data_IF_374917299450
#
_entry.id   IF_374917299450
#
_cell.length_a   1.000
_cell.length_b   1.000
_cell.length_c   1.000
_cell.angle_alpha   90.00
_cell.angle_beta   90.00
_cell.angle_gamma   90.00
#
_symmetry.space_group_name_H-M   'P 1'
#
loop_
_entity.id
_entity.type
_entity.pdbx_description
1 polymer ?
#
# COMPACT_ATOMS: atom_id res chain seq x y z
N UNK A 1 2.67 -13.07 -20.16
CA UNK A 1 2.65 -11.82 -19.87
C UNK A 1 3.20 -11.53 -18.37
N UNK A 2 3.50 -9.93 -18.37
CA UNK A 2 3.77 -9.49 -17.11
C UNK A 2 2.55 -9.68 -15.91
N UNK A 3 2.85 -10.10 -14.49
CA UNK A 3 1.95 -10.06 -13.63
C UNK A 3 1.67 -8.90 -13.19
N UNK A 4 1.17 -8.20 -13.66
CA UNK A 4 0.60 -6.88 -13.11
C UNK A 4 -0.92 -6.72 -12.87
N UNK A 5 -1.31 -5.62 -12.58
CA UNK A 5 -2.34 -5.33 -11.37
C UNK A 5 -3.78 -6.10 -12.23
N UNK A 6 -3.38 -5.86 -13.23
CA UNK A 6 -4.78 -6.24 -14.06
C UNK A 6 -4.53 -7.69 -14.86
N UNK A 7 -3.70 -8.22 -14.64
CA UNK A 7 -2.62 -9.69 -15.06
C UNK A 7 -3.72 -10.62 -15.07
N UNK A 8 -4.14 -11.00 -13.19
CA UNK A 8 -5.33 -12.12 -12.62
C UNK A 8 -6.69 -11.66 -13.89
N UNK A 9 -6.85 -10.82 -14.08
CA UNK A 9 -8.13 -10.25 -14.97
C UNK A 9 -8.46 -11.14 -16.62
N UNK A 10 -7.14 -10.42 -17.01
CA UNK A 10 -6.95 -10.86 -18.29
C UNK A 10 -6.21 -12.20 -18.80
N UNK A 11 -5.92 -13.13 -17.79
CA UNK A 11 -5.57 -13.90 -17.96
C UNK A 11 -6.46 -14.90 -17.56
N UNK A 12 -7.84 -14.70 -16.95
CA UNK A 12 -9.10 -15.12 -17.04
C UNK A 12 -9.70 -15.44 -18.18
N UNK A 13 -9.83 -13.93 -18.72
CA UNK A 13 -10.83 -13.48 -19.61
C UNK A 13 -9.92 -14.30 -21.11
N UNK A 14 -8.59 -13.98 -20.88
CA UNK A 14 -7.90 -15.30 -22.45
C UNK A 14 -7.88 -16.05 -22.16
N UNK A 15 -8.17 -17.21 -21.11
CA UNK A 15 -8.72 -18.88 -20.45
C UNK A 15 -9.92 -18.90 -21.20
N UNK A 16 -10.59 -18.17 -21.16
CA UNK A 16 -11.93 -18.49 -21.37
C UNK A 16 -11.78 -18.28 -23.27
N UNK A 17 -11.23 -17.77 -23.55
CA UNK A 17 -10.78 -17.91 -25.37
C UNK A 17 -9.69 -18.79 -25.97
N UNK A 18 -9.62 -19.71 -24.68
CA UNK A 18 -9.08 -21.12 -24.94
C UNK A 18 -7.57 -20.58 -25.12
N UNK A 19 -7.16 -19.62 -25.20
CA UNK A 19 -5.41 -19.57 -24.86
C UNK A 19 -4.56 -20.18 -23.33
N UNK A 20 -3.42 -20.32 -23.63
CA UNK A 20 -2.95 -20.65 -22.47
C UNK A 20 -2.08 -19.69 -21.60
N UNK A 21 -2.44 -19.48 -20.86
CA UNK A 21 -1.61 -17.68 -19.91
C UNK A 21 -0.46 -18.44 -19.22
N UNK A 22 0.60 -18.02 -19.37
CA UNK A 22 1.55 -17.35 -18.54
C UNK A 22 1.86 -16.42 -18.12
N UNK A 23 2.23 -16.31 -16.59
CA UNK A 23 2.26 -14.91 -15.92
C UNK A 23 3.44 -14.58 -15.31
N UNK A 24 4.35 -13.91 -15.67
CA UNK A 24 5.81 -13.77 -15.07
C UNK A 24 6.19 -12.54 -14.31
N UNK A 25 6.48 -12.62 -12.94
CA UNK A 25 6.82 -11.75 -12.19
C UNK A 25 7.52 -10.41 -12.93
N UNK A 26 7.21 -9.28 -12.31
CA UNK A 26 8.10 -8.10 -12.61
C UNK A 26 9.45 -8.62 -12.32
N UNK A 27 9.58 -8.54 -11.14
CA UNK A 27 10.95 -9.35 -10.83
C UNK A 27 12.17 -10.10 -11.64
N UNK A 28 11.23 -10.74 -12.22
CA UNK A 28 11.97 -11.61 -13.88
C UNK A 28 12.26 -10.82 -14.59
N UNK A 29 11.04 -9.89 -14.92
CA UNK A 29 10.88 -8.93 -16.62
C UNK A 29 12.36 -8.25 -16.14
N UNK A 30 12.14 -7.51 -15.47
CA UNK A 30 12.75 -6.24 -15.11
C UNK A 30 14.23 -5.99 -15.63
N UNK A 31 14.91 -7.23 -15.41
CA UNK A 31 16.25 -7.19 -15.68
C UNK A 31 16.27 -7.31 -17.49
N UNK A 32 15.40 -7.71 -18.45
CA UNK A 32 15.45 -7.85 -19.44
C UNK A 32 14.82 -6.71 -20.02
N UNK A 33 14.64 -5.57 -19.63
CA UNK A 33 13.81 -4.09 -20.15
C UNK A 33 15.30 -3.32 -20.73
N UNK A 34 15.67 -3.19 -21.84
CA UNK A 34 16.07 -2.49 -22.70
C UNK A 34 15.69 -0.49 -23.00
N UNK A 35 16.25 -0.42 -22.31
CA UNK A 35 15.78 1.56 -22.28
C UNK A 35 14.73 1.81 -21.35
N UNK A 36 14.02 2.71 -21.80
CA UNK A 36 12.67 3.44 -20.78
C UNK A 36 11.58 2.42 -21.11
N UNK A 37 10.84 2.73 -19.90
CA UNK A 37 9.67 1.81 -20.29
C UNK A 37 8.87 2.52 -20.97
N UNK A 38 8.45 1.38 -22.11
CA UNK A 38 7.20 1.22 -22.44
C UNK A 38 6.43 -0.10 -23.50
N UNK A 39 5.27 0.15 -24.38
CA UNK A 39 5.06 -0.96 -24.27
C UNK A 39 6.44 -2.14 -25.22
N UNK A 40 6.54 -1.93 -26.15
CA UNK A 40 7.69 -2.48 -27.14
C UNK A 40 8.38 -3.14 -26.16
N UNK A 41 8.75 -2.07 -25.61
CA UNK A 41 10.45 -3.15 -24.76
C UNK A 41 9.94 -3.85 -23.59
N UNK A 42 8.81 -3.47 -23.01
CA UNK A 42 7.94 -4.19 -22.21
C UNK A 42 7.73 -5.73 -22.88
N UNK A 43 6.92 -5.98 -24.10
CA UNK A 43 7.10 -7.04 -24.86
C UNK A 43 7.71 -7.77 -25.00
N UNK A 44 9.28 -7.03 -25.33
CA UNK A 44 10.15 -7.89 -26.09
C UNK A 44 10.93 -8.58 -24.43
N UNK A 45 10.87 -8.12 -23.42
CA UNK A 45 11.63 -7.98 -21.84
C UNK A 45 10.42 -9.39 -21.75
N UNK A 46 9.55 -9.81 -21.52
CA UNK A 46 8.69 -10.58 -20.99
C UNK A 46 8.87 -11.94 -22.07
N UNK A 47 9.24 -11.52 -23.46
CA UNK A 47 9.38 -12.94 -24.26
C UNK A 47 10.91 -13.25 -24.14
N UNK A 48 11.81 -12.33 -23.51
CA UNK A 48 13.16 -13.00 -23.36
C UNK A 48 13.02 -13.38 -21.83
N UNK A 49 11.98 -12.99 -20.61
CA UNK A 49 11.95 -13.40 -19.59
C UNK A 49 11.89 -14.94 -20.00
N UNK A 50 10.66 -15.03 -20.80
CA UNK A 50 9.68 -16.69 -21.15
C UNK A 50 11.08 -17.72 -21.57
N UNK A 51 11.55 -17.15 -22.47
CA UNK A 51 12.92 -18.08 -23.00
C UNK A 51 13.84 -18.57 -22.07
N UNK A 52 13.56 -17.85 -20.89
CA UNK A 52 14.94 -18.64 -19.98
C UNK A 52 14.46 -20.30 -19.74
N UNK A 53 15.78 -21.04 -19.39
CA UNK A 53 15.51 -22.50 -18.53
C UNK A 53 15.53 -21.79 -17.30
N UNK A 54 14.09 -22.67 -17.13
CA UNK A 54 13.92 -22.98 -15.72
C UNK A 54 12.83 -21.51 -15.11
N UNK A 55 12.58 -20.42 -16.16
CA UNK A 55 11.78 -19.73 -15.61
C UNK A 55 10.55 -19.83 -14.83
N UNK A 56 10.11 -19.48 -13.89
CA UNK A 56 9.17 -19.75 -12.93
C UNK A 56 7.54 -18.87 -13.34
N UNK A 57 6.53 -19.16 -13.19
CA UNK A 57 5.27 -18.49 -13.65
C UNK A 57 4.70 -18.39 -12.01
N UNK A 58 3.77 -17.02 -12.09
CA UNK A 58 2.89 -16.72 -11.13
C UNK A 58 1.74 -17.25 -11.28
N UNK A 59 1.41 -18.04 -10.52
CA UNK A 59 0.20 -18.96 -10.39
C UNK A 59 -1.09 -18.07 -10.62
N UNK A 60 -2.14 -18.06 -11.42
CA UNK A 60 -3.33 -16.95 -11.20
C UNK A 60 -3.86 -17.41 -10.27
N UNK A 61 -4.54 -16.55 -9.76
CA UNK A 61 -5.46 -16.32 -8.41
C UNK A 61 -6.64 -16.36 -8.63
N UNK A 62 -7.38 -17.53 -7.78
CA UNK A 62 -8.53 -17.18 -7.88
C UNK A 62 -9.80 -16.11 -7.59
N UNK A 63 -10.56 -15.98 -7.76
CA UNK A 63 -11.78 -14.88 -7.47
C UNK A 63 -11.90 -14.34 -5.85
N UNK A 64 -11.99 -15.58 -5.29
CA UNK A 64 -11.74 -15.57 -3.42
C UNK A 64 -10.27 -15.26 -3.01
N UNK A 65 -9.02 -15.94 -3.57
CA UNK A 65 -7.82 -15.68 -3.71
C UNK A 65 -7.53 -13.99 -3.50
N UNK A 66 -8.24 -13.85 -4.65
CA UNK A 66 -7.93 -11.57 -5.22
C UNK A 66 -8.65 -11.31 -3.94
N UNK A 67 -10.13 -11.42 -3.35
CA UNK A 67 -10.59 -11.16 -2.61
C UNK A 67 -10.43 -10.49 -1.24
N UNK A 68 -9.29 -11.78 -0.64
CA UNK A 68 -8.64 -11.95 0.21
C UNK A 68 -7.49 -11.08 0.30
N UNK A 69 -6.83 -10.97 -0.15
CA UNK A 69 -5.80 -10.29 -0.89
C UNK A 69 -6.06 -8.64 -0.55
N UNK A 70 -7.06 -8.75 -1.39
CA UNK A 70 -7.59 -7.12 -1.38
C UNK A 70 -7.82 -6.50 0.19
N UNK A 71 -8.62 -7.50 1.17
CA UNK A 71 -8.60 -7.50 2.33
C UNK A 71 -7.74 -6.83 2.95
N UNK A 72 -6.57 -7.78 2.89
CA UNK A 72 -5.41 -7.73 3.45
C UNK A 72 -4.63 -6.20 3.65
N UNK A 73 -4.65 -5.93 1.77
CA UNK A 73 -4.20 -4.74 1.11
C UNK A 73 -4.56 -3.51 2.22
N UNK A 74 -5.88 -3.29 2.23
CA UNK A 74 -6.74 -2.67 2.85
C UNK A 74 -6.58 -2.17 4.23
N UNK A 75 -6.45 -3.79 4.88
CA UNK A 75 -6.41 -3.61 6.63
C UNK A 75 -4.76 -2.66 6.71
N UNK A 76 -3.73 -3.32 5.69
CA UNK A 76 -2.45 -3.46 6.02
C UNK A 76 -2.32 -2.03 6.17
N UNK A 77 -2.86 -0.88 4.91
CA UNK A 77 -2.63 0.29 4.51
C UNK A 77 -3.50 1.44 5.79
N UNK A 78 -4.65 0.87 6.36
CA UNK A 78 -5.15 1.15 7.49
C UNK A 78 -4.32 1.70 8.37
N UNK A 79 -3.55 0.10 9.31
CA UNK A 79 -2.66 0.28 10.06
C UNK A 79 -1.54 1.16 9.82
N UNK A 80 -1.31 0.84 8.39
CA UNK A 80 0.53 1.82 8.78
C UNK A 80 -0.42 3.80 8.86
N UNK A 81 -1.67 3.92 8.26
CA UNK A 81 -1.90 5.02 8.42
C UNK A 81 -1.85 5.38 9.07
N UNK A 82 -2.43 4.75 10.17
CA UNK A 82 -3.37 4.73 11.69
C UNK A 82 -1.69 5.01 12.60
N UNK A 83 -0.93 4.07 12.31
CA UNK A 83 0.40 4.19 13.23
C UNK A 83 1.17 5.87 12.17
N UNK A 84 1.02 5.97 11.70
CA UNK A 84 1.68 7.17 10.87
C UNK A 84 1.28 8.59 11.47
N UNK A 85 -0.49 8.32 11.38
CA UNK A 85 -1.00 9.66 12.33
C UNK A 85 -0.92 9.78 13.74
N UNK A 86 -0.90 8.71 14.33
CA UNK A 86 0.04 8.46 15.72
C UNK A 86 1.19 9.26 16.07
N UNK A 87 2.33 8.65 14.93
CA UNK A 87 3.60 9.35 15.21
C UNK A 87 3.70 10.81 15.37
N UNK A 88 2.73 11.15 14.10
CA UNK A 88 2.99 12.43 13.61
C UNK A 88 1.86 13.55 14.92
N UNK A 89 1.01 13.21 15.03
CA UNK A 89 0.36 13.62 16.66
C UNK A 89 1.44 13.57 17.65
N UNK A 90 2.29 12.71 18.03
CA UNK A 90 2.89 12.70 18.90
C UNK A 90 4.00 13.20 18.78
N UNK A 91 4.57 13.43 17.74
CA UNK A 91 5.75 14.27 17.24
C UNK A 91 5.28 15.57 17.48
N UNK A 92 4.20 16.06 16.81
CA UNK A 92 3.83 17.81 16.78
C UNK A 92 3.36 18.15 17.80
N UNK A 93 3.07 17.30 18.82
CA UNK A 93 2.87 17.73 20.62
C UNK A 93 4.01 17.66 21.22
N UNK A 94 5.04 17.19 20.83
CA UNK A 94 6.59 17.59 21.44
C UNK A 94 7.00 19.08 21.06
N UNK A 95 6.68 19.53 19.99
CA UNK A 95 6.61 21.14 19.75
C UNK A 95 6.07 21.70 20.79
N UNK A 96 4.88 21.73 21.69
CA UNK A 96 4.64 22.35 22.47
C UNK A 96 4.62 21.82 23.82
N UNK A 97 5.83 20.60 24.26
CA UNK A 97 5.96 20.33 25.22
C UNK A 97 5.61 19.42 25.77
N UNK A 98 4.51 18.91 24.99
CA UNK A 98 3.52 17.46 25.27
C UNK A 98 3.81 16.78 24.97
N UNK A 99 4.44 15.52 26.06
CA UNK A 99 4.56 14.53 26.14
C UNK A 99 3.81 13.18 25.91
N UNK A 100 3.56 12.62 24.63
CA UNK A 100 2.30 11.40 24.76
C UNK A 100 3.02 10.20 24.89
N UNK A 101 2.09 9.08 25.51
CA UNK A 101 2.87 7.74 24.98
C UNK A 101 2.88 7.17 23.89
N UNK A 102 3.63 5.91 23.94
CA UNK A 102 4.06 5.05 22.50
C UNK A 102 2.47 4.62 22.04
N UNK A 103 1.75 3.74 23.20
CA UNK A 103 0.67 3.41 22.41
C UNK A 103 -1.10 3.95 21.82
N UNK A 104 -1.30 3.72 20.82
CA UNK A 104 -2.58 4.15 20.00
C UNK A 104 -3.44 4.17 20.94
N UNK A 105 -4.47 2.97 22.18
CA UNK A 105 -5.11 3.22 22.63
C UNK A 105 -4.66 4.48 23.89
N UNK A 106 -3.87 4.79 24.18
CA UNK A 106 -3.63 6.02 25.24
C UNK A 106 -3.06 7.03 24.69
N UNK A 107 -2.37 7.34 23.70
CA UNK A 107 -2.76 8.54 22.98
C UNK A 107 -4.21 8.71 22.29
N UNK A 108 -5.20 8.36 22.06
CA UNK A 108 -7.21 8.08 21.74
C UNK A 108 -6.97 9.13 23.12
N UNK A 109 -7.11 8.28 24.72
CA UNK A 109 -7.49 8.54 25.36
C UNK A 109 -6.96 10.21 25.82
N UNK A 110 -5.60 10.16 25.99
CA UNK A 110 -4.96 11.39 26.55
C UNK A 110 -4.93 12.91 25.69
N UNK A 111 -5.34 12.47 24.59
CA UNK A 111 -5.12 13.78 23.54
C UNK A 111 -6.39 14.59 23.87
N UNK A 112 -7.62 14.43 23.91
CA UNK A 112 -8.97 15.19 24.62
C UNK A 112 -8.39 16.13 25.88
N UNK A 113 -7.70 15.30 27.12
CA UNK A 113 -7.36 15.96 28.20
C UNK A 113 -5.70 17.08 27.80
N UNK A 114 -4.91 17.07 26.70
CA UNK A 114 -4.06 17.71 26.19
C UNK A 114 -4.94 19.18 25.56
N UNK A 115 -5.70 18.85 24.88
CA UNK A 115 -6.42 19.79 24.18
C UNK A 115 -6.94 20.39 24.76
N UNK A 116 -7.50 20.42 26.07
CA UNK A 116 -8.80 21.31 26.81
C UNK A 116 -7.99 21.81 27.87
N UNK A 117 -7.04 21.01 28.16
CA UNK A 117 -5.96 21.46 29.52
C UNK A 117 -5.79 23.29 29.31
N UNK A 118 -6.09 24.38 29.73
CA UNK A 118 -5.68 25.68 29.66
C UNK A 118 -4.69 25.68 29.73
N UNK A 119 -3.47 25.42 30.39
CA UNK A 119 -2.14 25.80 30.69
C UNK A 119 -1.16 25.33 30.40
N UNK A 120 -1.63 24.90 28.83
CA UNK A 120 -0.50 24.40 28.13
C UNK A 120 -0.57 25.50 26.86
N UNK A 121 0.28 25.70 26.19
CA UNK A 121 0.48 26.67 24.71
C UNK A 121 0.01 26.53 23.75
N UNK A 122 -1.09 25.52 23.79
CA UNK A 122 -1.91 25.18 22.60
C UNK A 122 -2.46 26.30 22.37
N UNK A 123 -2.72 27.11 20.79
CA UNK A 123 -4.04 27.84 20.34
C UNK A 123 -4.92 27.31 20.03
N UNK A 124 -5.95 27.85 19.68
CA UNK A 124 -7.16 27.81 19.40
C UNK A 124 -7.02 27.18 18.19
N UNK A 125 -6.50 27.42 17.01
CA UNK A 125 -6.17 26.73 15.74
C UNK A 125 -5.56 25.75 16.41
N UNK A 126 -4.87 25.38 17.22
CA UNK A 126 -4.23 24.26 17.35
C UNK A 126 -5.00 22.82 18.01
N UNK A 127 -6.31 23.72 18.94
CA UNK A 127 -7.04 22.45 19.55
C UNK A 127 -8.00 22.50 18.52
N UNK A 128 -8.48 22.85 17.25
CA UNK A 128 -9.54 22.79 16.47
C UNK A 128 -8.75 21.33 15.69
N UNK A 129 -7.81 21.36 15.62
CA UNK A 129 -7.01 20.41 15.00
C UNK A 129 -7.95 18.51 14.92
N UNK A 130 -9.12 18.34 16.03
CA UNK A 130 -9.53 17.25 15.82
C UNK A 130 -10.58 17.28 14.98
N UNK A 131 -11.01 18.31 14.30
CA UNK A 131 -12.18 18.66 13.12
C UNK A 131 -11.90 18.58 11.98
N UNK A 132 -10.24 18.85 11.84
CA UNK A 132 -10.11 18.45 9.96
C UNK A 132 -9.47 17.48 10.01
N UNK A 133 -9.00 15.98 10.51
CA UNK A 133 -8.42 15.23 10.42
C UNK A 133 -9.05 14.04 10.89
N UNK A 134 -10.59 14.29 11.18
CA UNK A 134 -11.53 13.12 11.55
C UNK A 134 -13.23 12.91 10.59
N UNK A 135 -12.54 13.85 9.88
CA UNK A 135 -13.88 13.64 8.66
C UNK A 135 -13.75 12.83 7.28
#
# INVERSE_FOLDING_TARGET
>A
MEACDSANYWGRQFRQFGHEVKQISPQYVAPFRMGSKNDKNDAIAIVEADSRPGMRYVPEKTIEQQDIQCLHRVRQRLMKNRTALINQIRGLGLEYGIAMPESAHKVEQCLPEHLENAENELTVLRRCFRNCCLS
#
